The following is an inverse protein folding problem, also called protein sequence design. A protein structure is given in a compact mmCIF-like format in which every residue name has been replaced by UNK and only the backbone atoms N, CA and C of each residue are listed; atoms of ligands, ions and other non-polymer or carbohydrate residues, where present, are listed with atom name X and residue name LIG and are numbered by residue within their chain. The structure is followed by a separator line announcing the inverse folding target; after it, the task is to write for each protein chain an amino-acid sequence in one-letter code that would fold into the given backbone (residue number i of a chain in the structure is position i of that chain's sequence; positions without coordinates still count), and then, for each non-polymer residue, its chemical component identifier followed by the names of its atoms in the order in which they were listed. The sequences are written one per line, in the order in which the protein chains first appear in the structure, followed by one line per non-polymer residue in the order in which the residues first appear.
data_IF_097835315242
#
_entry.id   IF_097835315242
#
_cell.length_a   1.000
_cell.length_b   1.000
_cell.length_c   1.000
_cell.angle_alpha   90.00
_cell.angle_beta   90.00
_cell.angle_gamma   90.00
#
_symmetry.space_group_name_H-M   'P 1'
#
loop_
_entity.id
_entity.type
_entity.pdbx_description
1 polymer ?
#
# COMPACT_ATOMS: atom_id res chain seq x y z
N UNK A 1 -23.69 19.43 3.85
CA UNK A 1 -24.60 18.83 5.24
C UNK A 1 -24.27 17.35 4.16
N UNK A 2 -25.24 16.82 3.42
CA UNK A 2 -25.81 15.24 3.14
C UNK A 2 -23.83 15.25 2.19
N UNK A 3 -23.80 15.84 1.06
CA UNK A 3 -22.37 15.32 0.82
C UNK A 3 -21.40 15.04 1.81
N UNK A 4 -20.83 15.93 2.70
CA UNK A 4 -19.88 15.93 3.73
C UNK A 4 -20.23 14.15 4.56
N UNK A 5 -21.28 13.77 4.97
CA UNK A 5 -21.80 13.04 6.05
C UNK A 5 -21.63 11.77 4.71
N UNK A 6 -21.70 11.60 3.44
CA UNK A 6 -21.62 10.52 2.87
C UNK A 6 -20.15 10.35 2.69
N UNK A 7 -19.14 11.16 2.14
CA UNK A 7 -17.68 11.28 2.01
C UNK A 7 -17.50 11.19 3.10
N UNK A 8 -16.94 11.34 4.78
CA UNK A 8 -16.76 10.64 5.89
C UNK A 8 -17.34 9.60 6.06
N UNK A 9 -18.46 9.02 5.64
CA UNK A 9 -18.82 7.52 5.42
C UNK A 9 -17.86 6.34 4.63
N UNK A 10 -17.61 7.17 3.43
CA UNK A 10 -16.56 6.52 2.08
C UNK A 10 -15.24 6.66 2.70
N UNK A 11 -14.64 7.90 3.50
CA UNK A 11 -13.69 7.58 4.04
C UNK A 11 -13.45 6.23 5.34
N UNK A 12 -14.41 6.57 6.34
CA UNK A 12 -14.18 5.49 7.23
C UNK A 12 -14.43 3.87 6.98
N UNK A 13 -15.54 3.76 5.77
CA UNK A 13 -15.41 2.17 5.10
C UNK A 13 -13.87 2.07 4.68
N UNK A 14 -13.37 3.01 3.38
CA UNK A 14 -11.73 2.60 2.96
C UNK A 14 -10.96 2.24 4.07
N UNK A 15 -10.95 3.53 5.28
CA UNK A 15 -9.93 3.04 6.14
C UNK A 15 -10.09 1.56 6.99
N UNK A 16 -11.30 0.97 7.16
CA UNK A 16 -11.86 -0.03 7.99
C UNK A 16 -11.29 -1.21 6.27
N UNK A 17 -11.25 -0.93 5.76
CA UNK A 17 -11.05 -2.31 4.09
C UNK A 17 -9.58 -2.24 4.23
N UNK A 18 -8.54 -1.08 4.13
CA UNK A 18 -7.51 -1.22 4.38
C UNK A 18 -6.62 -1.93 5.74
N UNK A 19 -7.48 -1.43 6.75
CA UNK A 19 -6.89 -2.21 8.06
C UNK A 19 -7.36 -4.38 7.84
N UNK A 20 -8.48 -4.37 7.27
CA UNK A 20 -8.68 -5.83 7.12
C UNK A 20 -7.85 -6.72 5.94
N UNK A 21 -7.52 -5.89 4.79
CA UNK A 21 -6.10 -6.14 4.08
C UNK A 21 -5.07 -6.46 4.65
N UNK A 22 -4.84 -6.14 5.76
CA UNK A 22 -3.46 -6.54 6.29
C UNK A 22 -2.44 -5.44 6.09
N UNK A 23 -3.02 -4.78 5.15
CA UNK A 23 -2.00 -3.30 4.66
C UNK A 23 -1.71 -1.94 5.81
N UNK A 24 -2.23 -2.09 6.79
CA UNK A 24 -1.76 -1.22 7.95
C UNK A 24 -1.73 -2.00 9.00
N UNK A 25 -0.43 -1.89 10.48
CA UNK A 25 -0.67 -2.65 11.17
C UNK A 25 -1.75 -1.35 11.97
N UNK A 26 -0.87 -0.43 13.51
CA UNK A 26 -1.12 0.56 13.49
C UNK A 26 -0.90 2.31 13.02
N UNK A 27 -0.74 2.00 11.59
CA UNK A 27 -0.38 2.94 11.27
C UNK A 27 -0.57 2.89 10.33
N UNK A 28 -1.58 4.50 9.68
CA UNK A 28 -2.06 4.26 8.08
C UNK A 28 -3.64 5.44 8.06
N UNK A 29 -3.43 5.90 7.22
CA UNK A 29 -4.26 6.96 7.08
C UNK A 29 -5.30 7.34 5.87
N UNK A 30 -6.64 7.43 5.47
CA UNK A 30 -7.14 7.58 4.32
C UNK A 30 -7.75 9.18 4.55
N UNK A 31 -7.75 9.69 3.56
CA UNK A 31 -8.45 11.19 3.21
C UNK A 31 -9.22 11.28 1.97
N UNK A 32 -9.95 12.18 1.78
CA UNK A 32 -10.95 12.37 0.98
C UNK A 32 -10.52 14.48 0.61
N UNK A 33 -10.92 15.11 -0.41
CA UNK A 33 -10.64 16.18 -0.64
C UNK A 33 -12.23 16.62 -0.57
N UNK A 34 -12.62 17.68 0.45
CA UNK A 34 -13.87 18.53 0.55
C UNK A 34 -13.75 20.06 0.37
N UNK A 35 -13.85 20.26 -0.89
CA UNK A 35 -13.76 21.18 -1.21
C UNK A 35 -12.35 21.85 -0.30
N UNK A 36 -12.09 23.32 -0.02
CA UNK A 36 -11.11 23.76 0.44
C UNK A 36 -10.48 23.32 1.35
N UNK A 37 -11.10 21.61 1.74
CA UNK A 37 -10.68 21.50 3.48
C UNK A 37 -10.40 19.75 2.55
N UNK A 38 -9.85 19.03 3.56
CA UNK A 38 -9.92 17.71 3.71
C UNK A 38 -10.31 16.63 4.58
N UNK A 39 -11.10 15.72 4.43
CA UNK A 39 -11.44 14.84 5.53
C UNK A 39 -10.40 13.90 5.48
N UNK A 40 -9.91 13.42 6.95
CA UNK A 40 -8.78 12.35 7.42
C UNK A 40 -9.60 11.70 8.31
N UNK A 41 -8.91 10.00 8.60
CA UNK A 41 -9.22 9.23 9.40
C UNK A 41 -8.10 9.69 10.50
N UNK A 42 -8.57 9.59 11.98
CA UNK A 42 -7.90 9.97 12.94
C UNK A 42 -6.66 9.54 13.13
N UNK A 43 -5.71 9.52 14.23
CA UNK A 43 -4.76 8.45 14.89
C UNK A 43 -5.24 8.06 15.36
N UNK A 44 -5.86 7.05 14.72
CA UNK A 44 -6.17 5.96 16.13
C UNK A 44 -6.08 4.25 14.93
N UNK A 45 -6.90 3.07 15.88
CA UNK A 45 -6.81 2.60 14.75
C UNK A 45 -8.34 2.19 13.34
N UNK A 46 -7.51 1.75 12.36
CA UNK A 46 -8.12 2.06 11.53
C UNK A 46 -9.27 1.08 11.48
N UNK A 47 -9.13 0.43 11.71
CA UNK A 47 -10.59 -0.96 11.94
C UNK A 47 -12.02 -0.48 12.97
N UNK A 48 -11.58 0.36 13.44
CA UNK A 48 -12.50 1.27 14.51
C UNK A 48 -13.33 2.47 14.30
N UNK A 49 -12.24 2.94 12.45
CA UNK A 49 -12.57 4.04 12.23
C UNK A 49 -14.20 4.38 11.84
N UNK A 50 -14.87 5.38 12.28
CA UNK A 50 -16.41 5.57 12.49
C UNK A 50 -16.76 6.91 10.81
N UNK A 51 -17.82 7.47 10.63
CA UNK A 51 -17.98 8.23 9.80
C UNK A 51 -18.04 9.54 10.88
N UNK A 52 -18.23 9.59 11.97
CA UNK A 52 -18.51 10.51 12.98
C UNK A 52 -17.01 11.05 13.65
N UNK A 53 -15.91 9.90 13.76
CA UNK A 53 -14.58 10.50 13.94
C UNK A 53 -13.51 10.70 12.69
N UNK A 54 -13.96 10.63 11.71
CA UNK A 54 -13.16 11.77 10.63
C UNK A 54 -13.37 12.99 11.45
N UNK A 55 -11.82 13.55 11.12
CA UNK A 55 -11.79 14.81 11.13
C UNK A 55 -11.68 15.84 9.95
N UNK A 56 -11.94 17.29 9.73
CA UNK A 56 -11.94 18.15 8.70
C UNK A 56 -10.38 18.88 8.82
N UNK A 57 -9.97 19.08 8.17
CA UNK A 57 -8.80 20.00 7.73
C UNK A 57 -8.56 20.62 6.83
N UNK A 58 -8.13 22.07 7.02
CA UNK A 58 -8.13 23.19 5.72
C UNK A 58 -6.95 22.74 4.85
N UNK A 59 -7.13 22.92 3.90
CA UNK A 59 -5.84 22.98 3.25
C UNK A 59 -5.09 23.59 3.01
N UNK A 60 -5.42 24.80 3.46
CA UNK A 60 -4.76 25.87 3.68
C UNK A 60 -4.05 25.53 5.30
N UNK A 61 -4.39 25.06 6.20
CA UNK A 61 -3.90 24.65 7.50
C UNK A 61 -2.42 25.39 7.71
N UNK A 62 -2.04 25.69 8.57
CA UNK A 62 -0.31 25.77 9.00
C UNK A 62 -0.21 25.25 10.42
N UNK A 63 -1.11 24.94 11.14
CA UNK A 63 -1.22 23.63 12.49
C UNK A 63 -2.58 22.91 11.60
N UNK A 64 -1.83 21.17 12.67
CA UNK A 64 -2.67 20.10 12.61
C UNK A 64 -3.67 20.51 13.56
N UNK A 65 -4.82 19.85 13.47
CA UNK A 65 -6.02 20.11 14.53
C UNK A 65 -6.02 18.86 15.87
N UNK A 66 -5.86 18.63 16.85
CA UNK A 66 -6.15 17.89 17.74
C UNK A 66 -6.59 16.38 17.31
N UNK A 67 -5.63 15.32 17.54
CA UNK A 67 -6.13 13.90 16.51
C UNK A 67 -5.80 13.38 15.63
N UNK A 68 -5.21 14.69 14.51
CA UNK A 68 -5.10 14.70 13.25
C UNK A 68 -3.66 13.31 13.25
N UNK A 69 -3.57 12.65 12.64
CA UNK A 69 -1.89 12.23 12.05
C UNK A 69 -1.03 12.81 11.84
N UNK A 70 0.20 12.92 12.29
CA UNK A 70 1.55 14.36 12.65
C UNK A 70 1.42 13.75 11.54
N UNK A 71 1.34 12.80 10.54
CA UNK A 71 1.91 12.71 9.09
C UNK A 71 0.87 12.87 7.82
N UNK A 72 -0.47 13.47 8.32
CA UNK A 72 -1.12 14.32 7.50
C UNK A 72 -0.63 15.50 6.71
N UNK A 73 0.06 16.14 7.08
CA UNK A 73 1.32 16.75 6.15
C UNK A 73 1.26 16.42 4.77
N UNK A 74 1.69 14.71 4.62
CA UNK A 74 1.67 14.76 2.81
C UNK A 74 0.71 14.28 2.65
N UNK A 75 -0.83 14.53 3.04
CA UNK A 75 -1.69 14.19 2.51
C UNK A 75 -1.87 15.73 1.95
N UNK A 76 -2.05 16.48 2.77
CA UNK A 76 -2.15 17.95 2.86
C UNK A 76 -1.31 18.77 1.27
N UNK A 77 0.09 18.73 1.44
CA UNK A 77 1.36 18.63 0.51
C UNK A 77 0.91 17.78 -0.72
N UNK A 78 0.21 16.50 -0.69
CA UNK A 78 -0.04 16.29 -2.21
C UNK A 78 -1.17 16.92 -2.62
N UNK A 79 -2.50 17.16 -1.85
CA UNK A 79 -3.85 17.92 -2.28
C UNK A 79 -3.80 19.30 -2.90
N UNK A 80 -2.26 19.88 -2.19
CA UNK A 80 -1.70 21.39 -2.77
C UNK A 80 -1.22 20.99 -4.15
N UNK A 81 -0.02 20.14 -4.10
CA UNK A 81 0.59 19.56 -5.46
C UNK A 81 -0.09 19.38 -6.72
N UNK A 82 -1.62 18.44 -6.51
CA UNK A 82 -2.08 17.60 -6.98
C UNK A 82 -3.72 18.06 -7.22
N UNK A 83 -4.05 19.32 -7.94
CA UNK A 83 -5.20 19.61 -7.63
C UNK A 83 -6.66 18.45 -7.85
N UNK A 84 -5.91 17.26 -8.68
CA UNK A 84 -6.64 16.11 -9.40
C UNK A 84 -6.81 15.16 -8.54
N UNK A 85 -5.88 15.01 -7.36
CA UNK A 85 -6.24 14.33 -6.52
C UNK A 85 -7.80 14.43 -5.35
N UNK A 86 -8.16 13.29 -5.85
CA UNK A 86 -9.73 13.37 -4.65
C UNK A 86 -9.64 12.77 -3.64
N UNK A 87 -8.53 11.18 -3.18
CA UNK A 87 -8.47 10.82 -2.35
C UNK A 87 -6.97 10.43 -2.06
N UNK A 88 -6.52 10.34 -1.01
CA UNK A 88 -5.20 9.73 -0.61
C UNK A 88 -5.56 8.11 0.36
N UNK A 89 -4.81 7.09 -0.16
CA UNK A 89 -4.75 6.69 1.24
C UNK A 89 -2.73 6.11 1.22
N UNK A 90 -2.67 6.05 2.74
CA UNK A 90 -1.29 6.12 3.21
C UNK A 90 -1.49 4.58 4.00
N UNK A 91 -0.56 4.14 3.50
CA UNK A 91 0.29 2.26 4.03
C UNK A 91 1.24 2.17 3.91
N UNK A 92 1.27 0.90 4.80
CA UNK A 92 2.55 0.50 4.79
C UNK A 92 3.03 -1.07 4.67
N UNK A 93 2.71 -1.62 3.23
CA UNK A 93 2.49 -3.05 3.04
C UNK A 93 4.22 -3.40 3.11
N UNK A 94 4.31 -4.57 3.08
CA UNK A 94 6.04 -5.10 3.77
C UNK A 94 6.93 -4.78 1.97
N UNK A 95 6.25 -5.42 1.37
CA UNK A 95 7.02 -5.19 -0.34
C UNK A 95 7.24 -4.15 -0.40
N UNK A 96 6.38 -2.70 0.17
CA UNK A 96 6.79 -1.86 -0.36
C UNK A 96 8.35 -1.17 0.35
N UNK A 97 8.43 -1.65 1.58
CA UNK A 97 9.46 -1.14 2.05
C UNK A 97 11.12 -1.77 1.28
N UNK A 98 10.62 -2.92 1.03
CA UNK A 98 11.67 -3.85 0.34
C UNK A 98 12.60 -3.29 -1.14
N UNK A 99 11.33 -2.57 -1.86
CA UNK A 99 11.24 -2.15 -3.16
C UNK A 99 11.91 -0.64 -2.75
N UNK A 100 11.42 0.03 -1.60
CA UNK A 100 12.23 1.30 -1.66
C UNK A 100 13.25 1.25 -1.18
N UNK A 101 13.87 0.36 -0.76
CA UNK A 101 15.07 -0.12 -0.22
C UNK A 101 16.39 -0.53 -0.92
N UNK A 102 15.48 -0.77 -2.40
CA UNK A 102 16.23 -1.63 -3.68
C UNK A 102 16.37 -0.96 -4.69
N UNK A 103 15.37 0.12 -4.92
CA UNK A 103 15.12 0.60 -5.91
C UNK A 103 15.10 2.31 -6.23
N UNK A 104 15.37 3.29 -6.71
CA UNK A 104 14.77 4.72 -6.51
C UNK A 104 13.41 4.85 -7.75
N UNK A 105 12.84 4.04 -8.35
CA UNK A 105 11.98 3.37 -9.31
C UNK A 105 11.14 2.00 -9.35
N UNK A 106 10.02 2.78 -9.57
CA UNK A 106 9.58 0.72 -9.50
C UNK A 106 8.51 0.81 -11.04
N UNK A 107 9.20 0.15 -11.87
CA UNK A 107 8.15 0.23 -13.16
C UNK A 107 7.30 -0.65 -13.73
N UNK A 108 6.36 -0.59 -14.00
CA UNK A 108 5.29 -1.44 -14.46
C UNK A 108 5.92 -2.96 -15.00
N UNK A 109 5.90 -4.63 -14.56
CA UNK A 109 6.27 -5.71 -14.94
C UNK A 109 5.24 -7.02 -15.19
N UNK A 110 4.28 -6.18 -14.96
CA UNK A 110 2.63 -6.66 -14.87
C UNK A 110 1.59 -5.74 -15.33
N UNK A 111 0.49 -6.22 -16.51
CA UNK A 111 -0.35 -5.10 -16.94
C UNK A 111 -1.09 -4.30 -15.45
N UNK A 112 -1.64 -4.51 -14.48
CA UNK A 112 -2.61 -3.81 -13.92
C UNK A 112 -1.64 -3.09 -12.74
N UNK A 113 -0.08 -3.56 -13.07
CA UNK A 113 0.40 -1.98 -12.02
C UNK A 113 0.72 -0.91 -12.89
N UNK A 114 0.43 -1.03 -14.46
CA UNK A 114 0.55 0.41 -15.03
C UNK A 114 -0.69 1.53 -14.63
N UNK A 115 -1.67 0.88 -13.83
CA UNK A 115 -3.12 1.69 -13.17
C UNK A 115 -2.16 2.25 -11.95
N UNK A 116 -1.03 2.19 -11.43
CA UNK A 116 0.00 2.90 -10.44
C UNK A 116 1.03 4.32 -10.76
N UNK A 117 0.47 4.24 -13.01
CA UNK A 117 1.50 5.13 -13.30
C UNK A 117 2.12 4.76 -14.61
N UNK A 118 2.76 5.46 -15.02
CA UNK A 118 3.70 4.88 -16.14
C UNK A 118 5.00 4.12 -15.16
N UNK A 119 5.61 4.89 -14.10
CA UNK A 119 6.58 4.26 -12.74
C UNK A 119 5.75 4.72 -11.34
N UNK A 120 6.31 3.88 -10.52
CA UNK A 120 6.07 4.54 -9.01
C UNK A 120 7.64 5.25 -8.57
N UNK A 121 7.79 6.23 -8.38
CA UNK A 121 8.90 6.94 -7.77
C UNK A 121 8.83 6.10 -6.62
N UNK A 122 10.09 6.86 -5.95
CA UNK A 122 10.52 5.81 -4.59
C UNK A 122 11.06 7.30 -3.68
N UNK A 123 10.31 7.98 -3.01
CA UNK A 123 10.71 9.39 -2.18
C UNK A 123 12.20 8.89 -1.24
N UNK A 124 13.53 9.42 -1.39
CA UNK A 124 14.41 8.60 -0.91
C UNK A 124 15.11 8.91 0.83
N UNK A 125 14.08 9.88 1.38
CA UNK A 125 14.13 10.33 2.74
C UNK A 125 13.45 9.50 3.25
N UNK A 126 14.28 8.67 4.70
CA UNK A 126 13.22 7.82 5.53
C UNK A 126 12.98 8.90 6.32
N UNK A 127 13.31 9.75 6.75
CA UNK A 127 12.75 10.51 7.69
C UNK A 127 10.89 10.57 7.56
N UNK A 128 10.10 10.53 9.11
CA UNK A 128 9.04 10.86 8.94
C UNK A 128 8.34 12.16 8.69
N UNK A 129 7.45 12.00 7.76
CA UNK A 129 7.01 13.35 6.83
C UNK A 129 5.93 14.14 8.09
N UNK A 130 6.12 14.81 9.28
CA UNK A 130 5.76 15.71 10.15
C UNK A 130 6.08 16.74 9.76
N UNK A 131 6.42 17.66 9.48
CA UNK A 131 6.71 18.81 8.72
C UNK A 131 6.03 19.18 7.26
N UNK A 132 5.81 20.46 7.31
CA UNK A 132 5.55 20.81 5.76
C UNK A 132 6.70 20.39 4.85
N UNK A 133 7.69 21.20 4.80
CA UNK A 133 8.85 20.62 4.33
C UNK A 133 9.25 19.53 3.25
N UNK A 134 9.37 18.71 4.33
CA UNK A 134 9.44 16.95 4.21
C UNK A 134 8.36 16.57 3.58
N UNK A 135 6.67 17.09 3.68
CA UNK A 135 6.05 16.47 2.86
C UNK A 135 5.71 17.28 1.57
N UNK A 136 6.16 18.25 1.52
CA UNK A 136 6.38 19.29 -0.02
C UNK A 136 7.30 18.27 -0.67
N UNK A 137 8.67 18.07 -0.25
CA UNK A 137 9.50 17.12 -1.28
C UNK A 137 8.99 15.74 -1.26
N UNK A 138 8.57 15.07 -0.74
CA UNK A 138 7.94 13.88 -1.09
C UNK A 138 6.43 13.79 -1.83
N UNK A 139 5.78 14.62 -1.98
CA UNK A 139 4.45 15.47 -2.68
C UNK A 139 5.42 15.74 -4.00
N UNK A 140 6.30 16.57 -4.17
CA UNK A 140 7.44 16.73 -5.62
C UNK A 140 7.80 15.63 -6.77
N UNK A 141 8.03 14.52 -5.45
CA UNK A 141 8.45 13.24 -6.70
C UNK A 141 7.08 12.40 -7.03
N UNK A 142 5.83 13.14 -7.19
CA UNK A 142 4.91 12.30 -7.34
C UNK A 142 3.67 13.65 -8.48
N UNK A 143 4.84 14.45 -9.63
CA UNK A 143 4.30 15.44 -9.97
C UNK A 143 2.61 14.49 -10.97
N UNK A 144 3.11 13.25 -11.40
CA UNK A 144 2.24 12.97 -12.10
C UNK A 144 2.04 10.71 -11.92
N UNK A 145 1.35 10.10 -12.55
CA UNK A 145 0.91 8.99 -11.63
C UNK A 145 0.09 9.14 -10.05
N UNK A 146 -0.33 7.53 -9.87
CA UNK A 146 -1.11 7.80 -8.43
C UNK A 146 -0.41 7.06 -7.29
N UNK A 147 1.10 6.92 -7.63
CA UNK A 147 1.43 5.90 -6.24
C UNK A 147 2.57 6.73 -6.08
N UNK A 148 3.00 6.52 -5.11
CA UNK A 148 4.65 7.04 -4.09
C UNK A 148 4.71 5.81 -3.11
N UNK A 149 6.62 5.19 -3.32
CA UNK A 149 6.55 4.76 -2.19
C UNK A 149 7.39 5.78 -1.13
N UNK A 150 7.79 5.41 -0.35
CA UNK A 150 8.43 5.94 0.99
C UNK A 150 9.48 5.40 1.13
N UNK A 151 10.69 5.60 1.14
CA UNK A 151 11.84 5.22 1.97
C UNK A 151 11.37 4.58 3.38
N UNK A 152 11.26 3.17 3.67
CA UNK A 152 11.66 3.28 5.25
C UNK A 152 9.96 3.60 5.79
N UNK A 153 8.95 3.79 4.81
CA UNK A 153 8.04 4.59 5.77
C UNK A 153 6.72 3.67 5.04
N UNK A 154 6.76 3.30 3.60
CA UNK A 154 5.29 2.69 3.32
C UNK A 154 4.96 3.54 2.01
N UNK A 155 3.88 3.69 1.42
CA UNK A 155 3.58 4.69 0.56
C UNK A 155 2.41 4.94 0.70
N UNK A 156 2.12 5.88 -0.47
CA UNK A 156 0.67 6.83 -0.60
C UNK A 156 0.48 6.50 -1.98
N UNK A 157 -0.91 6.73 -2.09
CA UNK A 157 -1.96 6.16 -3.39
C UNK A 157 -2.87 6.86 -3.55
N UNK A 158 -3.02 7.44 -4.66
CA UNK A 158 -4.14 8.73 -5.14
C UNK A 158 -5.03 7.72 -5.49
N UNK A 159 -6.62 8.76 -5.51
CA UNK A 159 -7.53 7.97 -6.27
C UNK A 159 -8.76 9.07 -6.25
N UNK A 160 -9.86 8.72 -7.67
CA UNK A 160 -10.80 9.75 -7.44
C UNK A 160 -11.77 9.27 -6.21
N UNK A 161 -11.91 8.76 -5.81
CA UNK A 161 -12.41 8.66 -4.15
C UNK A 161 -11.50 7.79 -2.92
N UNK A 162 -12.13 7.41 -1.90
CA UNK A 162 -10.90 7.12 -0.96
C UNK A 162 -11.03 5.61 -0.96
N UNK A 163 -12.14 4.65 -1.74
CA UNK A 163 -11.95 3.44 -2.25
C UNK A 163 -10.98 3.34 -3.45
N UNK A 164 -11.21 3.88 -4.50
CA UNK A 164 -9.98 4.08 -5.65
C UNK A 164 -8.35 3.96 -4.94
N UNK A 165 -8.40 5.32 -3.90
CA UNK A 165 -7.07 5.10 -2.85
C UNK A 165 -6.46 3.98 -2.67
N UNK A 166 -7.48 2.91 -2.05
CA UNK A 166 -7.32 1.70 -1.50
C UNK A 166 -6.84 0.47 -2.36
N UNK A 167 -7.75 0.76 -2.74
CA UNK A 167 -7.58 -0.58 -4.36
C UNK A 167 -5.83 -0.46 -4.82
N UNK A 168 -5.74 1.02 -5.39
CA UNK A 168 -4.42 1.46 -5.62
C UNK A 168 -3.27 0.86 -5.12
N UNK A 169 -3.66 0.93 -3.30
CA UNK A 169 -2.72 0.11 -2.16
C UNK A 169 -2.13 -0.87 -2.23
N UNK A 170 -3.80 -1.69 -2.61
CA UNK A 170 -3.72 -2.76 -2.58
C UNK A 170 -2.62 -3.46 -3.72
N UNK A 171 -3.28 -2.92 -5.46
CA UNK A 171 -2.64 -2.96 -6.03
C UNK A 171 -1.17 -2.83 -6.02
N UNK A 172 -0.63 -1.53 -5.21
CA UNK A 172 0.66 -1.23 -5.09
C UNK A 172 1.68 -2.51 -4.28
N UNK A 173 1.11 -2.86 -3.20
CA UNK A 173 1.22 -4.21 -2.14
C UNK A 173 1.98 -5.34 -3.36
N UNK A 174 0.74 -5.79 -4.50
CA UNK A 174 1.11 -7.18 -5.13
C UNK A 174 1.94 -6.91 -6.40
N UNK A 175 1.73 -5.83 -7.01
CA UNK A 175 2.85 -5.23 -7.88
C UNK A 175 4.20 -5.31 -7.29
N UNK A 176 4.31 -4.74 -5.66
CA UNK A 176 5.85 -4.61 -4.99
C UNK A 176 6.08 -5.96 -5.33
N UNK A 177 5.23 -7.39 -4.50
CA UNK A 177 5.48 -8.78 -4.46
C UNK A 177 6.15 -9.36 -5.62
N UNK A 178 5.58 -9.05 -7.00
CA UNK A 178 5.90 -9.68 -7.98
C UNK A 178 7.00 -8.84 -8.66
N UNK A 179 7.24 -7.31 -8.49
CA UNK A 179 8.81 -6.62 -8.82
C UNK A 179 9.80 -7.42 -8.29
N UNK A 180 9.59 -7.72 -6.97
CA UNK A 180 10.69 -8.60 -6.29
C UNK A 180 11.06 -9.58 -6.29
N UNK A 181 9.54 -10.87 -6.82
CA UNK A 181 10.09 -11.95 -7.21
C UNK A 181 10.62 -11.94 -8.65
N UNK A 182 9.92 -11.24 -9.42
CA UNK A 182 10.66 -10.99 -11.14
C UNK A 182 12.31 -10.75 -10.65
N UNK A 183 12.42 -10.02 -10.04
CA UNK A 183 14.20 -9.01 -9.47
C UNK A 183 14.85 -10.47 -8.97
N UNK A 184 14.51 -11.40 -8.49
CA UNK A 184 14.93 -12.91 -7.83
C UNK A 184 15.14 -13.61 -8.51
N UNK A 185 13.74 -14.00 -9.94
CA UNK A 185 14.10 -14.80 -10.74
C UNK A 185 14.91 -14.90 -12.12
N UNK A 186 15.23 -13.21 -12.08
CA UNK A 186 16.11 -12.57 -13.37
C UNK A 186 17.69 -12.76 -12.84
N UNK A 187 17.87 -12.94 -11.68
CA UNK A 187 19.48 -13.49 -10.75
C UNK A 187 20.07 -11.82 -11.39
N UNK A 188 20.82 -12.15 -12.34
CA UNK A 188 21.98 -10.96 -12.75
C UNK A 188 21.30 -10.39 -14.19
N UNK A 189 20.21 -10.81 -14.81
CA UNK A 189 19.81 -10.11 -15.91
C UNK A 189 18.90 -9.24 -15.27
N UNK A 190 18.45 -8.22 -16.85
CA UNK A 190 17.66 -6.90 -16.08
C UNK A 190 16.34 -7.76 -16.13
N UNK A 191 15.54 -7.32 -15.40
CA UNK A 191 14.03 -7.85 -15.26
C UNK A 191 13.43 -7.12 -16.55
N UNK A 192 12.06 -7.88 -17.50
CA UNK A 192 11.60 -7.62 -18.62
C UNK A 192 10.35 -6.62 -17.84
N UNK A 193 10.36 -5.27 -18.51
CA UNK A 193 9.15 -4.50 -17.99
C UNK A 193 8.49 -4.27 -19.08
N UNK A 194 6.94 -3.82 -18.66
CA UNK A 194 6.10 -3.53 -20.14
C UNK A 194 6.92 -2.07 -20.88
N UNK A 195 6.36 -2.13 -21.93
CA UNK A 195 6.75 -1.11 -23.06
C UNK A 195 5.36 -0.27 -22.68
N UNK A 196 6.06 1.04 -23.16
CA UNK A 196 4.89 2.52 -23.56
C UNK A 196 3.78 2.39 -23.85
N UNK A 197 3.52 1.47 -25.18
CA UNK A 197 2.42 0.94 -25.49
C UNK A 197 1.31 -0.01 -24.37
N UNK A 198 2.52 -1.18 -24.51
CA UNK A 198 1.85 -1.65 -23.15
C UNK A 198 1.21 -1.17 -22.14
N UNK A 199 1.87 -0.10 -20.96
CA UNK A 199 1.19 0.76 -19.99
C UNK A 199 0.40 1.44 -20.46
N UNK A 200 0.18 1.92 -21.54
CA UNK A 200 -0.80 2.74 -22.64
C UNK A 200 -2.38 1.98 -22.75
N UNK A 201 -2.03 0.83 -23.03
CA UNK A 201 -3.34 -0.08 -23.14
C UNK A 201 -4.06 -0.65 -22.15
N UNK A 202 -3.15 -0.86 -21.29
CA UNK A 202 -3.36 -1.04 -19.87
C UNK A 202 -4.30 -0.20 -19.23
N UNK A 203 -3.05 1.06 -19.07
CA UNK A 203 -4.37 2.62 -18.43
C UNK A 203 -5.46 2.84 -19.19
N UNK A 204 -6.03 2.37 -20.56
CA UNK A 204 -7.26 3.05 -20.89
C UNK A 204 -8.27 2.21 -20.27
N UNK A 205 -8.34 1.15 -19.88
CA UNK A 205 -8.83 0.38 -19.53
C UNK A 205 -9.35 0.25 -17.27
N UNK A 206 -8.30 1.01 -17.24
CA UNK A 206 -7.90 1.36 -15.55
C UNK A 206 -9.46 1.88 -14.79
N UNK A 207 -9.83 2.90 -15.42
CA UNK A 207 -10.92 3.65 -15.29
C UNK A 207 -12.63 2.34 -15.27
N UNK A 208 -12.27 1.75 -16.06
CA UNK A 208 -13.86 0.89 -15.48
C UNK A 208 -13.09 -0.38 -14.85
N UNK A 209 -12.09 -0.65 -14.91
CA UNK A 209 -11.51 -2.26 -13.83
C UNK A 209 -11.17 -1.68 -12.27
N UNK A 210 -10.95 -0.92 -11.74
CA UNK A 210 -10.60 -1.01 -10.35
C UNK A 210 -11.66 -0.18 -9.83
N UNK A 211 -13.15 0.24 -10.00
CA UNK A 211 -14.42 0.31 -9.61
C UNK A 211 -14.13 -1.49 -9.11
N UNK A 212 -14.44 -2.60 -10.23
CA UNK A 212 -14.76 -3.65 -10.02
C UNK A 212 -13.48 -4.10 -9.03
N UNK A 213 -12.52 -3.88 -8.53
CA UNK A 213 -11.39 -4.10 -7.58
C UNK A 213 -12.15 -3.82 -6.61
N UNK A 214 -12.09 -2.64 -5.88
CA UNK A 214 -12.72 -1.56 -4.96
C UNK A 214 -14.31 -2.72 -4.75
N UNK A 215 -15.36 -3.20 -5.22
CA UNK A 215 -16.44 -3.63 -5.09
C UNK A 215 -15.69 -5.26 -4.55
N UNK A 216 -14.89 -5.85 -4.64
CA UNK A 216 -14.66 -7.28 -4.50
C UNK A 216 -13.81 -6.80 -3.00
N UNK A 217 -13.26 -5.90 -3.23
CA UNK A 217 -12.10 -6.12 -2.09
C UNK A 217 -12.90 -5.20 -0.72
N UNK A 218 -14.20 -4.12 -1.01
CA UNK A 218 -14.84 -3.94 0.13
C UNK A 218 -15.86 -5.22 1.10
N UNK A 219 -16.22 -5.90 -0.30
CA UNK A 219 -17.23 -7.02 -0.05
C UNK A 219 -16.63 -8.20 1.52
N UNK A 220 -14.98 -8.07 1.10
CA UNK A 220 -14.68 -9.39 1.56
C UNK A 220 -14.43 -10.66 1.14
N UNK A 221 -13.65 -11.74 1.90
CA UNK A 221 -14.18 -13.04 1.38
C UNK A 221 -15.36 -13.99 2.10
N UNK A 222 -16.36 -13.86 1.44
CA UNK A 222 -17.75 -13.94 2.36
C UNK A 222 -18.98 -13.48 1.46
N UNK A 223 -18.82 -12.57 0.72
CA UNK A 223 -20.08 -11.87 0.34
C UNK A 223 -20.18 -12.00 -1.04
N UNK A 224 -19.80 -12.76 -1.84
CA UNK A 224 -20.31 -13.79 -3.18
C UNK A 224 -22.36 -14.09 -2.23
N UNK A 225 -22.83 -13.41 -3.34
CA UNK A 225 -24.23 -14.10 -2.65
C UNK A 225 -24.32 -15.68 -3.18
N UNK A 226 -25.38 -16.07 -2.53
CA UNK A 226 -25.37 -17.93 -3.01
C UNK A 226 -25.03 -18.16 -4.56
N UNK A 227 -24.55 -19.28 -4.78
CA UNK A 227 -24.45 -19.35 -6.33
C UNK A 227 -25.54 -19.92 -6.87
N UNK A 228 -26.39 -19.34 -8.06
CA UNK A 228 -27.46 -20.19 -8.27
C UNK A 228 -27.36 -21.68 -8.25
N UNK A 229 -27.67 -22.47 -7.73
CA UNK A 229 -27.23 -24.00 -8.03
C UNK A 229 -27.20 -24.44 -6.72
N UNK A 230 -26.96 -23.94 -5.21
CA UNK A 230 -26.30 -24.72 -4.16
C UNK A 230 -28.11 -24.70 -3.50
N UNK A 231 -28.93 -26.29 -3.73
CA UNK A 231 -29.52 -26.56 -2.83
C UNK A 231 -29.26 -26.86 -1.47
N UNK A 232 -29.96 -26.64 -0.33
CA UNK A 232 -29.79 -26.71 1.05
C UNK A 232 -29.89 -28.17 1.31
N UNK A 233 -28.71 -29.35 1.20
CA UNK A 233 -28.01 -30.31 2.15
C UNK A 233 -28.56 -30.31 3.69
N UNK A 234 -29.44 -30.32 3.92
CA UNK A 234 -29.33 -30.64 5.42
C UNK A 234 -28.42 -31.72 6.20
N UNK A 235 -27.42 -31.92 6.42
CA UNK A 235 -26.44 -32.24 7.05
C UNK A 235 -25.43 -31.93 8.37
N UNK A 236 -25.76 -33.40 9.19
CA UNK A 236 -25.80 -34.01 10.61
C UNK A 236 -24.64 -33.12 11.11
N UNK A 237 -24.46 -33.12 12.14
CA UNK A 237 -23.03 -32.22 13.15
C UNK A 237 -21.72 -33.69 13.04
N UNK A 238 -20.87 -33.68 12.19
CA UNK A 238 -19.91 -34.43 12.03
C UNK A 238 -18.58 -33.84 12.98
N UNK A 239 -18.04 -34.58 13.51
CA UNK A 239 -16.85 -34.56 14.61
C UNK A 239 -16.12 -33.82 13.67
N UNK A 240 -15.18 -32.86 13.82
CA UNK A 240 -13.87 -32.42 12.91
C UNK A 240 -13.00 -32.54 13.86
N UNK A 241 -12.30 -33.63 13.93
CA UNK A 241 -10.26 -33.65 14.20
C UNK A 241 -10.01 -32.69 13.05
N UNK A 242 -9.42 -31.26 13.86
CA UNK A 242 -8.38 -30.38 12.94
C UNK A 242 -7.44 -31.53 12.45
N UNK A 243 -6.65 -31.11 10.98
CA UNK A 243 -5.51 -31.62 10.32
C UNK A 243 -4.28 -31.30 11.28
N UNK A 244 -3.16 -31.99 11.35
CA UNK A 244 -1.94 -31.16 11.72
C UNK A 244 -1.73 -30.45 10.67
N UNK A 245 -1.12 -29.42 11.05
CA UNK A 245 -0.44 -28.50 10.66
C UNK A 245 1.13 -28.85 9.71
N UNK A 246 1.57 -28.57 9.07
CA UNK A 246 2.83 -28.45 8.25
C UNK A 246 4.14 -28.50 9.61
N UNK A 247 4.47 -29.71 9.64
CA UNK A 247 5.99 -29.64 10.53
C UNK A 247 6.98 -28.95 9.37
N UNK A 248 7.74 -27.79 10.57
CA UNK A 248 8.19 -26.68 10.26
C UNK A 248 9.65 -27.59 10.45
N UNK A 249 10.39 -28.47 9.47
CA UNK A 249 12.00 -29.12 10.01
C UNK A 249 13.03 -28.22 10.91
N UNK A 250 13.60 -28.05 11.80
CA UNK A 250 14.89 -27.39 12.30
C UNK A 250 15.72 -27.81 10.97
N UNK A 251 15.95 -26.51 10.82
CA UNK A 251 17.62 -26.11 9.90
C UNK A 251 18.50 -26.70 10.58
N UNK A 252 19.32 -27.49 10.49
CA UNK A 252 20.89 -28.09 10.96
C UNK A 252 21.87 -27.40 11.07
N UNK A 253 21.99 -26.34 11.46
CA UNK A 253 23.55 -25.41 11.32
C UNK A 253 24.63 -26.03 12.13
N UNK A 254 25.20 -27.73 11.35
CA UNK A 254 26.41 -27.75 11.75
C UNK A 254 27.01 -26.87 10.83
N UNK A 255 27.69 -26.37 12.24
CA UNK A 255 29.33 -25.32 11.71
C UNK A 255 30.42 -26.76 11.71
N UNK A 256 30.51 -26.30 10.35
CA UNK A 256 31.85 -26.81 9.48
C UNK A 256 33.14 -26.11 10.15
N UNK A 257 33.53 -26.25 11.48
CA UNK A 257 34.88 -26.09 11.94
C UNK A 257 36.06 -26.33 10.89
N UNK A 258 36.78 -25.70 9.70
CA UNK A 258 37.66 -25.60 8.82
C UNK A 258 38.91 -25.71 10.06
N UNK A 259 39.76 -26.81 9.98
CA UNK A 259 41.22 -27.07 10.88
C UNK A 259 42.38 -25.84 10.43
N UNK A 260 42.38 -24.82 11.51
CA UNK A 260 44.24 -24.13 11.57
C UNK A 260 45.15 -24.72 10.94
N UNK A 261 45.38 -24.29 9.53
CA UNK A 261 46.50 -24.43 8.91
C UNK A 261 47.80 -23.35 9.70
N UNK A 262 48.85 -24.20 10.60
CA UNK A 262 49.61 -23.68 10.73
C UNK A 262 50.67 -21.90 9.73
N UNK A 263 51.22 -20.97 10.48
CA UNK A 263 51.99 -20.43 9.77
C UNK A 263 53.62 -21.16 9.66
N UNK A 264 54.04 -21.16 8.51
CA UNK A 264 55.96 -21.45 8.60
C UNK A 264 56.54 -20.03 9.66
N UNK A 265 57.25 -20.51 10.30
CA UNK A 265 58.66 -19.93 10.79
C UNK A 265 59.50 -19.18 10.06
N UNK A 266 59.83 -18.01 9.88
CA UNK A 266 60.97 -17.27 9.63
C UNK A 266 62.14 -17.44 10.24
N UNK A 267 63.03 -18.15 9.35
CA UNK A 267 64.45 -17.74 9.79
C UNK A 267 64.73 -16.64 9.39
N UNK A 268 65.77 -15.73 10.12
CA UNK A 268 66.76 -15.18 10.01
C UNK A 268 67.81 -15.12 9.25
N UNK A 269 68.40 -14.29 7.68
CA UNK A 269 69.59 -14.14 7.35
C UNK A 269 69.20 -12.43 6.49
#
# INVERSE_FOLDING_TARGET
MIRDAVLRGEVAEAARVLARLGLVTAFGHVSARAGESMLITPAADLAGVTAASVIEVPLAARVLPAGVPAEAWAHLALYRARPDAAAIARAQPTAAFAVAAAATVMVPVHGQAAWLGESVPVYGDAALLRSTDRAERAASCLPAGEALLLRGNGALTLGAAPGMAVARMWLLAAACDVYLAARAASGANPVTTLSDDEIASWRAVGGELLPRLWEHLRSGPGSAGPRPGEEQGQGQPGDHRRPPGPRVMPLDLREEREPHRGAPDREET
#
